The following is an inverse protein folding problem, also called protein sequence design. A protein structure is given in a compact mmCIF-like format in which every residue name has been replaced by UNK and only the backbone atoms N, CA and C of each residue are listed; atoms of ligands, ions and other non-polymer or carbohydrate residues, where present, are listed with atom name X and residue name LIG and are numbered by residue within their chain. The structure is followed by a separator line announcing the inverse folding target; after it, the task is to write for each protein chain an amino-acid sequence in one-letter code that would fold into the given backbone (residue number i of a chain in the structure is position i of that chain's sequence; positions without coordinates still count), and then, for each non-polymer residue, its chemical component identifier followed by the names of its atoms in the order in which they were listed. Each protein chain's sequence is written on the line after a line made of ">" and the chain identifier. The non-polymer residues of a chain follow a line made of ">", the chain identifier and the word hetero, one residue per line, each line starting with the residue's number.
data_IF_768066729548
#
_entry.id   IF_768066729548
#
_cell.length_a   1.000
_cell.length_b   1.000
_cell.length_c   1.000
_cell.angle_alpha   90.00
_cell.angle_beta   90.00
_cell.angle_gamma   90.00
#
_symmetry.space_group_name_H-M   'P 1'
#
loop_
_entity.id
_entity.type
_entity.pdbx_description
1 polymer ?
#
# COMPACT_ATOMS: atom_id res chain seq x y z
N UNK A 1 3.41 4.87 15.46
CA UNK A 1 3.61 3.48 14.80
C UNK A 1 2.25 2.76 15.25
N UNK A 2 2.54 2.27 16.40
CA UNK A 2 1.74 0.84 17.18
C UNK A 2 0.36 0.95 16.72
N UNK A 3 -0.33 2.07 17.05
CA UNK A 3 -1.83 2.35 17.02
C UNK A 3 -2.27 1.43 15.74
N UNK A 4 -1.76 1.97 14.50
CA UNK A 4 -1.98 1.75 13.31
C UNK A 4 -1.97 0.55 12.71
N UNK A 5 -1.08 -0.08 12.99
CA UNK A 5 -0.57 -1.88 13.13
C UNK A 5 -1.65 -2.15 13.94
N UNK A 6 -2.31 -1.96 15.22
CA UNK A 6 -3.20 -2.72 15.77
C UNK A 6 -4.62 -2.61 14.93
N UNK A 7 -4.76 -1.66 14.58
CA UNK A 7 -5.85 -0.95 13.92
C UNK A 7 -6.16 -1.58 12.90
N UNK A 8 -4.65 -1.87 11.91
CA UNK A 8 -5.35 -2.92 10.53
C UNK A 8 -5.21 -4.19 10.84
N UNK A 9 -4.87 -4.81 11.77
CA UNK A 9 -5.06 -6.17 12.22
C UNK A 9 -6.06 -6.43 13.00
N UNK A 10 -6.85 -6.08 13.40
CA UNK A 10 -8.21 -5.61 13.49
C UNK A 10 -9.15 -5.73 12.44
N UNK A 11 -9.25 -4.88 11.53
CA UNK A 11 -9.17 -5.20 10.54
C UNK A 11 -9.49 -6.20 9.75
N UNK A 12 -7.96 -6.72 9.51
CA UNK A 12 -7.35 -7.72 8.73
C UNK A 12 -8.23 -8.89 8.93
N UNK A 13 -8.19 -8.83 10.53
CA UNK A 13 -8.97 -10.46 11.13
C UNK A 13 -10.78 -10.33 10.87
N UNK A 14 -11.24 -9.34 11.22
CA UNK A 14 -12.35 -8.77 10.89
C UNK A 14 -12.85 -9.40 8.88
N UNK A 15 -11.49 -8.95 8.10
CA UNK A 15 -11.79 -9.52 6.96
C UNK A 15 -11.38 -10.99 6.50
N UNK A 16 -11.16 -11.82 7.37
CA UNK A 16 -10.90 -13.09 7.24
C UNK A 16 -11.68 -13.82 7.84
N UNK A 17 -12.18 -13.65 8.72
CA UNK A 17 -12.73 -14.13 10.03
C UNK A 17 -14.27 -13.93 10.36
N UNK A 18 -14.52 -12.63 9.56
CA UNK A 18 -15.79 -11.97 9.65
C UNK A 18 -16.69 -12.19 8.44
N UNK A 19 -15.99 -11.19 7.52
CA UNK A 19 -16.35 -10.97 6.10
C UNK A 19 -16.74 -12.16 4.91
N UNK A 20 -15.41 -13.18 5.05
CA UNK A 20 -15.23 -14.23 4.30
C UNK A 20 -14.72 -15.42 5.57
N UNK A 21 -15.20 -16.34 4.59
CA UNK A 21 -14.58 -18.13 4.80
C UNK A 21 -13.30 -18.28 4.42
N UNK A 22 -12.06 -18.08 4.69
CA UNK A 22 -10.91 -18.26 3.84
C UNK A 22 -10.58 -20.00 3.22
N UNK A 23 -11.08 -20.98 3.91
CA UNK A 23 -11.17 -21.97 3.61
C UNK A 23 -12.53 -22.67 2.62
N UNK A 24 -13.41 -21.87 2.27
CA UNK A 24 -14.28 -22.35 1.00
C UNK A 24 -13.55 -20.96 -0.39
N UNK A 25 -13.35 -19.95 0.25
CA UNK A 25 -13.29 -18.85 -1.06
C UNK A 25 -12.14 -18.63 -1.11
N UNK A 26 -10.82 -18.84 -0.88
CA UNK A 26 -9.73 -18.11 -1.03
C UNK A 26 -8.51 -19.72 -1.89
N UNK A 27 -8.05 -19.53 -2.78
CA UNK A 27 -7.32 -20.16 -3.44
C UNK A 27 -6.18 -19.08 -3.90
N UNK A 28 -4.65 -20.06 -3.86
CA UNK A 28 -3.55 -19.70 -3.88
C UNK A 28 -3.13 -20.27 -5.18
N UNK A 29 -2.43 -19.51 -5.92
CA UNK A 29 -1.58 -19.78 -6.92
C UNK A 29 -0.56 -20.80 -6.31
N UNK A 30 -0.12 -22.12 -6.51
CA UNK A 30 1.05 -22.44 -6.25
C UNK A 30 1.36 -23.53 -7.72
N UNK A 31 2.67 -23.55 -7.62
CA UNK A 31 3.66 -25.15 -8.43
C UNK A 31 2.99 -26.33 -7.70
N UNK A 32 2.69 -26.85 -8.97
CA UNK A 32 2.44 -28.86 -8.93
C UNK A 32 4.12 -29.05 -9.35
N UNK A 33 4.20 -30.55 -9.28
CA UNK A 33 4.88 -31.27 -10.29
C UNK A 33 3.70 -32.46 -11.11
N UNK A 34 4.03 -32.63 -12.36
CA UNK A 34 2.99 -33.06 -12.98
C UNK A 34 3.58 -34.62 -12.41
N UNK A 35 2.89 -35.40 -12.27
CA UNK A 35 3.15 -37.19 -11.58
C UNK A 35 3.42 -37.45 -13.15
N UNK A 36 4.80 -37.68 -13.64
CA UNK A 36 5.28 -38.35 -14.78
C UNK A 36 3.60 -39.34 -15.13
N UNK A 37 3.32 -39.26 -16.44
CA UNK A 37 2.55 -39.90 -16.87
C UNK A 37 2.91 -41.28 -16.98
N UNK A 38 2.46 -42.45 -16.45
CA UNK A 38 2.56 -43.56 -16.35
C UNK A 38 1.37 -44.18 -16.83
N UNK A 39 2.03 -44.04 -18.62
CA UNK A 39 0.50 -44.55 -19.57
C UNK A 39 1.23 -46.52 -19.50
N UNK A 40 -0.17 -46.88 -18.98
CA UNK A 40 -0.44 -48.11 -18.20
C UNK A 40 0.23 -49.33 -18.20
N UNK A 41 1.52 -49.51 -19.35
CA UNK A 41 2.23 -50.38 -20.19
C UNK A 41 3.50 -50.05 -20.06
N UNK A 42 4.47 -50.37 -19.19
CA UNK A 42 5.80 -51.12 -19.21
C UNK A 42 6.91 -51.07 -18.20
N UNK A 43 5.95 -51.72 -16.67
CA UNK A 43 6.64 -51.90 -15.55
C UNK A 43 7.65 -53.20 -15.75
N UNK A 44 9.23 -52.65 -16.28
CA UNK A 44 10.07 -53.77 -16.15
C UNK A 44 11.32 -52.70 -16.88
N UNK A 45 12.14 -52.51 -15.36
CA UNK A 45 13.62 -52.05 -15.38
C UNK A 45 14.05 -51.09 -16.10
N UNK A 46 13.92 -49.81 -15.38
CA UNK A 46 15.09 -49.38 -15.54
C UNK A 46 15.13 -48.24 -14.38
N UNK A 47 16.31 -48.56 -13.15
CA UNK A 47 16.80 -47.29 -12.36
C UNK A 47 17.38 -45.87 -12.81
N UNK A 48 16.20 -45.18 -13.42
CA UNK A 48 16.55 -43.83 -13.68
C UNK A 48 15.68 -43.01 -12.82
N UNK A 49 16.20 -42.07 -12.21
CA UNK A 49 15.04 -41.19 -11.67
C UNK A 49 14.39 -40.57 -12.83
N UNK A 50 13.04 -40.57 -12.75
CA UNK A 50 12.08 -40.19 -13.83
C UNK A 50 12.31 -38.28 -13.95
N UNK A 51 12.78 -38.32 -15.07
CA UNK A 51 12.97 -36.37 -14.97
C UNK A 51 11.45 -36.02 -14.86
N UNK A 52 11.48 -35.27 -13.91
CA UNK A 52 10.87 -34.20 -12.96
C UNK A 52 9.51 -33.57 -14.27
N UNK A 53 8.20 -33.82 -14.45
CA UNK A 53 7.44 -33.27 -15.56
C UNK A 53 7.36 -31.51 -15.23
N UNK A 54 7.00 -31.63 -16.69
CA UNK A 54 6.74 -30.02 -16.23
C UNK A 54 5.99 -29.03 -15.31
N UNK A 55 6.70 -28.48 -14.86
CA UNK A 55 6.26 -27.58 -13.69
C UNK A 55 4.76 -27.14 -14.33
N UNK A 56 3.59 -27.22 -13.29
CA UNK A 56 2.14 -26.54 -13.88
C UNK A 56 1.77 -25.89 -12.76
N UNK A 57 0.77 -24.57 -13.05
CA UNK A 57 0.53 -23.48 -11.46
C UNK A 57 -0.58 -24.57 -12.05
N UNK A 58 -1.22 -24.41 -10.40
CA UNK A 58 -2.70 -25.12 -9.96
C UNK A 58 -3.40 -23.76 -8.82
N UNK A 59 -4.40 -23.87 -8.78
CA UNK A 59 -4.94 -23.36 -7.62
C UNK A 59 -5.08 -24.26 -6.28
N UNK A 60 -4.72 -23.92 -5.43
CA UNK A 60 -4.59 -24.28 -4.07
C UNK A 60 -5.59 -23.99 -3.41
N UNK A 61 -6.63 -24.74 -2.80
CA UNK A 61 -7.49 -24.10 -1.77
C UNK A 61 -6.96 -24.59 -0.16
N UNK A 62 -7.67 -24.53 0.75
CA UNK A 62 -7.35 -24.79 2.14
C UNK A 62 -6.39 -25.79 2.17
N UNK A 63 -5.05 -26.38 2.33
CA UNK A 63 -4.55 -27.80 2.52
C UNK A 63 -4.82 -28.18 4.00
N UNK A 64 -4.40 -29.74 3.79
CA UNK A 64 -4.68 -30.73 4.62
C UNK A 64 -3.38 -30.60 5.65
N UNK A 65 -2.16 -30.83 4.82
CA UNK A 65 -1.14 -31.03 5.90
C UNK A 65 -0.69 -29.91 6.45
N UNK A 66 -0.28 -30.18 7.80
CA UNK A 66 -0.16 -29.23 8.78
C UNK A 66 0.87 -28.03 8.63
N UNK A 67 1.77 -28.31 7.76
CA UNK A 67 3.37 -27.24 7.42
C UNK A 67 2.63 -26.50 5.95
N UNK A 68 2.29 -27.28 5.36
CA UNK A 68 1.74 -26.65 4.08
C UNK A 68 0.84 -25.61 4.66
N UNK A 69 -0.59 -25.78 5.20
CA UNK A 69 -1.34 -24.93 5.79
C UNK A 69 -0.60 -23.84 6.49
N UNK A 70 0.03 -24.05 7.46
CA UNK A 70 0.95 -22.80 7.91
C UNK A 70 1.58 -21.96 7.15
N UNK A 71 2.30 -22.55 6.13
CA UNK A 71 2.78 -21.85 4.96
C UNK A 71 1.49 -21.16 4.40
N UNK A 72 0.58 -22.06 3.75
CA UNK A 72 -0.77 -21.11 3.34
C UNK A 72 -1.20 -19.78 3.97
N UNK A 73 -1.53 -20.42 5.35
CA UNK A 73 -1.81 -19.01 6.46
C UNK A 73 -1.20 -17.90 6.81
N UNK A 74 -0.05 -18.34 6.84
CA UNK A 74 1.28 -16.99 7.24
C UNK A 74 1.40 -16.12 5.58
N UNK A 75 1.05 -17.01 4.19
CA UNK A 75 1.37 -16.41 3.07
C UNK A 75 -0.23 -15.51 3.38
N UNK A 76 -1.60 -15.85 3.64
CA UNK A 76 -2.85 -15.38 3.61
C UNK A 76 -2.66 -14.10 4.33
N UNK A 77 -1.94 -14.30 5.62
CA UNK A 77 -2.09 -13.21 6.84
C UNK A 77 -1.05 -12.06 6.39
N UNK A 78 -0.16 -12.22 5.79
CA UNK A 78 1.13 -11.37 4.87
C UNK A 78 0.83 -10.47 4.27
N UNK A 79 0.19 -11.06 3.13
CA UNK A 79 -0.28 -10.74 1.74
C UNK A 79 -1.44 -10.23 1.48
N UNK A 80 -1.83 -8.62 1.85
CA UNK A 80 -2.64 -8.05 1.52
C UNK A 80 -3.01 -7.43 0.39
N UNK A 81 -2.23 -7.55 -0.70
CA UNK A 81 -2.76 -7.02 -2.27
C UNK A 81 -3.52 -8.37 -2.96
N UNK A 82 -2.91 -9.57 -2.59
CA UNK A 82 -3.06 -10.48 -3.10
C UNK A 82 -2.57 -11.08 -4.07
N UNK A 83 -1.40 -10.82 -4.82
CA UNK A 83 -0.73 -11.01 -6.18
C UNK A 83 -1.05 -12.16 -6.60
N UNK A 84 -0.87 -13.41 -5.74
CA UNK A 84 -0.86 -14.83 -6.25
C UNK A 84 -2.02 -15.44 -5.47
N UNK A 85 -3.18 -14.93 -5.08
CA UNK A 85 -4.56 -14.70 -4.72
C UNK A 85 -5.34 -14.82 -5.98
N UNK A 86 -7.17 -15.44 -5.68
CA UNK A 86 -8.03 -15.37 -6.05
C UNK A 86 -8.74 -14.00 -6.08
N UNK A 87 -8.46 -13.77 -5.09
CA UNK A 87 -9.01 -12.05 -4.43
C UNK A 87 -8.03 -10.97 -4.98
N UNK A 88 -6.98 -11.15 -5.44
CA UNK A 88 -5.94 -10.14 -6.39
C UNK A 88 -6.99 -8.79 -6.66
N UNK A 89 -5.93 -7.55 -6.02
CA UNK A 89 -6.94 -6.45 -6.40
C UNK A 89 -6.87 -5.92 -8.04
N UNK A 90 -7.46 -5.40 -7.77
CA UNK A 90 -7.67 -5.34 -9.76
C UNK A 90 -7.14 -4.10 -10.34
N UNK A 91 -6.30 -3.34 -9.20
CA UNK A 91 -4.92 -2.55 -10.05
C UNK A 91 -3.91 -2.97 -9.95
N UNK A 92 -3.74 -4.30 -10.03
CA UNK A 92 -2.51 -5.56 -10.15
C UNK A 92 -2.56 -6.07 -11.38
N UNK A 93 -3.94 -5.60 -12.37
CA UNK A 93 -4.20 -6.44 -13.35
C UNK A 93 -4.09 -7.66 -13.50
N UNK A 94 -4.43 -8.35 -14.57
CA UNK A 94 -4.94 -10.00 -14.67
C UNK A 94 -4.04 -10.41 -14.66
N UNK A 95 -3.98 -11.94 -14.57
CA UNK A 95 -2.57 -12.46 -14.66
C UNK A 95 -2.00 -12.49 -15.94
N UNK A 96 -0.93 -13.09 -16.00
CA UNK A 96 -0.23 -13.08 -17.38
C UNK A 96 -1.44 -14.57 -18.23
N UNK A 97 -0.98 -13.93 -19.80
CA UNK A 97 -2.02 -14.99 -20.65
C UNK A 97 -1.10 -16.92 -20.28
N UNK A 98 -0.38 -16.63 -20.11
CA UNK A 98 0.13 -18.21 -19.90
C UNK A 98 0.25 -18.42 -18.60
N UNK A 99 -0.24 -17.89 -17.57
CA UNK A 99 -0.42 -18.64 -16.14
C UNK A 99 -2.11 -18.47 -16.32
N UNK A 100 -2.66 -17.53 -16.66
CA UNK A 100 -4.40 -18.35 -17.01
C UNK A 100 -4.65 -19.38 -17.51
N UNK A 101 -3.75 -19.70 -19.17
CA UNK A 101 -3.85 -20.66 -19.63
C UNK A 101 -3.83 -22.20 -19.14
N UNK A 102 -3.22 -22.15 -17.61
CA UNK A 102 -2.86 -23.20 -16.81
C UNK A 102 -3.73 -23.20 -15.48
N UNK A 103 -4.45 -21.77 -15.41
CA UNK A 103 -5.10 -22.27 -14.40
C UNK A 103 -6.92 -22.39 -15.07
N UNK A 104 -7.17 -21.66 -15.79
CA UNK A 104 -8.04 -22.06 -16.38
C UNK A 104 -8.86 -23.31 -17.01
N UNK A 105 -7.56 -24.23 -16.76
CA UNK A 105 -8.04 -25.86 -17.18
C UNK A 105 -8.90 -26.30 -15.84
N UNK A 106 -9.64 -25.57 -15.21
CA UNK A 106 -10.54 -26.37 -14.04
C UNK A 106 -11.30 -25.20 -14.02
N UNK A 107 -11.42 -23.96 -14.17
CA UNK A 107 -13.00 -23.55 -13.80
C UNK A 107 -13.24 -22.19 -14.64
N UNK A 108 -14.17 -22.00 -15.06
CA UNK A 108 -14.73 -21.13 -16.43
C UNK A 108 -15.02 -19.93 -15.55
N UNK A 109 -14.35 -18.80 -15.28
CA UNK A 109 -15.34 -17.32 -15.28
C UNK A 109 -14.03 -16.28 -15.82
N UNK A 110 -14.38 -15.52 -17.18
CA UNK A 110 -13.69 -14.46 -17.16
C UNK A 110 -14.24 -13.26 -16.10
N UNK A 111 -13.41 -12.25 -16.17
CA UNK A 111 -13.52 -10.90 -15.80
C UNK A 111 -13.44 -10.42 -16.91
N UNK A 112 -14.51 -9.60 -16.49
CA UNK A 112 -15.05 -7.92 -17.20
C UNK A 112 -13.50 -7.60 -17.81
N UNK A 113 -13.11 -7.17 -19.20
CA UNK A 113 -11.74 -6.50 -19.44
C UNK A 113 -12.13 -4.96 -19.32
N UNK A 114 -11.47 -3.86 -18.93
CA UNK A 114 -11.89 -2.69 -19.10
C UNK A 114 -10.45 -1.87 -18.28
N UNK A 115 -9.21 -2.24 -18.54
CA UNK A 115 -7.65 -1.66 -18.26
C UNK A 115 -6.61 -2.38 -18.67
N UNK A 116 -6.36 -1.45 -19.96
CA UNK A 116 -4.69 -2.38 -20.41
C UNK A 116 -3.88 -1.88 -19.09
N UNK A 117 -3.38 -3.60 -18.93
CA UNK A 117 -2.35 -2.82 -17.98
C UNK A 117 -0.96 -2.65 -18.53
N UNK A 118 -0.42 -2.60 -17.27
CA UNK A 118 0.99 -2.14 -17.44
C UNK A 118 2.04 -3.95 -18.42
N UNK A 119 2.57 -3.38 -19.20
CA UNK A 119 3.53 -4.79 -19.47
C UNK A 119 4.62 -4.62 -18.35
N UNK A 120 4.64 -5.60 -17.58
CA UNK A 120 5.43 -6.03 -16.84
C UNK A 120 5.79 -7.05 -17.51
N UNK A 121 7.52 -6.96 -17.68
CA UNK A 121 8.33 -8.08 -17.94
C UNK A 121 7.76 -9.41 -16.61
N UNK A 122 7.82 -10.70 -18.03
CA UNK A 122 7.18 -11.78 -17.03
C UNK A 122 8.26 -12.35 -16.14
N UNK A 123 9.83 -11.75 -16.79
CA UNK A 123 10.81 -11.90 -15.68
C UNK A 123 10.95 -11.24 -14.78
N UNK A 124 11.51 -11.78 -13.25
CA UNK A 124 12.21 -10.64 -12.74
C UNK A 124 13.08 -10.51 -12.37
N UNK A 125 13.87 -11.30 -12.79
CA UNK A 125 15.86 -10.88 -13.25
C UNK A 125 15.21 -9.43 -13.86
N UNK A 126 14.47 -9.49 -15.16
CA UNK A 126 14.74 -8.24 -15.73
C UNK A 126 14.11 -6.60 -14.82
N UNK A 127 13.31 -7.18 -13.85
CA UNK A 127 12.78 -5.90 -13.69
C UNK A 127 13.70 -5.68 -11.85
N UNK A 128 14.68 -6.99 -11.51
CA UNK A 128 15.35 -6.04 -10.17
C UNK A 128 16.42 -5.45 -10.18
N UNK A 129 16.77 -4.64 -11.89
CA UNK A 129 17.47 -3.04 -11.91
C UNK A 129 16.78 -1.57 -11.58
N UNK A 130 15.69 -1.88 -11.78
CA UNK A 130 14.22 -1.24 -11.70
C UNK A 130 14.35 -0.99 -10.28
N UNK A 131 13.96 -2.00 -9.55
CA UNK A 131 13.35 -1.90 -8.44
C UNK A 131 14.56 -1.94 -7.51
N UNK A 132 15.92 -2.27 -7.73
CA UNK A 132 17.15 -1.68 -6.72
C UNK A 132 17.60 0.21 -7.31
N UNK A 133 17.11 0.43 -8.77
CA UNK A 133 17.25 1.90 -8.23
C UNK A 133 15.83 2.40 -7.72
N UNK A 134 14.99 2.36 -7.64
CA UNK A 134 14.20 2.62 -7.20
C UNK A 134 14.04 2.91 -5.41
N UNK A 135 14.47 1.44 -4.96
CA UNK A 135 14.96 1.60 -3.25
C UNK A 135 16.33 2.23 -3.49
N UNK A 136 17.28 2.72 -3.97
CA UNK A 136 18.05 3.29 -3.75
C UNK A 136 17.71 5.32 -3.85
N UNK A 137 16.80 5.27 -4.73
CA UNK A 137 16.40 6.26 -4.82
C UNK A 137 15.78 7.10 -4.10
N UNK A 138 14.43 5.96 -3.67
CA UNK A 138 14.00 6.31 -2.07
C UNK A 138 14.57 6.26 -0.97
N UNK A 139 15.43 5.92 -0.43
CA UNK A 139 16.74 6.05 0.30
C UNK A 139 17.42 7.27 0.40
N UNK A 140 18.09 8.02 -1.07
CA UNK A 140 18.38 9.17 -1.22
C UNK A 140 17.87 10.07 -0.77
N UNK A 141 16.05 9.96 -1.15
CA UNK A 141 15.16 10.83 -0.98
C UNK A 141 14.52 11.08 0.64
N UNK A 142 14.64 10.01 0.95
CA UNK A 142 14.39 10.28 2.87
C UNK A 142 15.51 10.36 3.26
N UNK A 143 16.49 10.73 2.84
CA UNK A 143 18.11 10.94 3.63
C UNK A 143 18.27 12.65 3.82
N UNK A 144 17.78 13.03 2.51
CA UNK A 144 17.52 14.12 1.94
C UNK A 144 16.81 14.87 2.99
N UNK A 145 15.35 14.29 3.05
CA UNK A 145 13.93 14.76 3.49
C UNK A 145 13.92 14.94 4.94
N UNK A 146 14.72 14.17 5.75
CA UNK A 146 14.94 14.09 6.77
C UNK A 146 15.87 15.15 7.59
N UNK A 147 16.91 15.55 6.62
CA UNK A 147 17.66 16.20 6.68
C UNK A 147 17.11 17.70 7.27
N UNK A 148 16.34 18.17 5.87
CA UNK A 148 15.87 19.62 6.15
C UNK A 148 14.13 19.53 6.92
N UNK A 149 13.64 18.02 7.49
CA UNK A 149 12.69 17.99 8.33
C UNK A 149 13.32 18.47 9.66
N UNK A 150 14.56 17.93 9.85
CA UNK A 150 15.34 18.03 11.47
C UNK A 150 15.85 19.67 11.67
N UNK A 151 15.85 20.49 10.70
CA UNK A 151 16.01 21.62 10.77
C UNK A 151 15.02 22.36 10.25
N UNK A 152 13.65 22.07 10.34
CA UNK A 152 12.61 23.22 10.58
C UNK A 152 11.52 22.27 11.71
N UNK A 153 11.63 23.68 12.95
CA UNK A 153 11.10 23.63 14.07
C UNK A 153 9.80 23.03 13.63
N UNK A 154 8.86 22.73 12.82
CA UNK A 154 7.32 22.24 12.77
C UNK A 154 7.19 20.67 12.50
N UNK A 155 8.71 20.31 12.15
CA UNK A 155 8.73 19.12 11.48
C UNK A 155 9.39 18.13 12.92
N UNK A 156 10.25 19.30 14.20
CA UNK A 156 10.52 18.94 15.70
C UNK A 156 9.05 18.99 16.41
N UNK A 157 8.09 18.99 15.93
CA UNK A 157 6.56 19.46 17.11
C UNK A 157 6.31 20.61 17.14
N UNK A 158 6.86 21.69 17.19
CA UNK A 158 6.69 22.87 16.63
C UNK A 158 5.79 23.81 16.22
N UNK A 159 4.62 23.10 16.79
CA UNK A 159 3.23 24.13 15.86
C UNK A 159 2.92 25.00 16.18
N UNK A 160 3.67 26.34 15.72
CA UNK A 160 3.51 27.87 16.68
C UNK A 160 2.34 28.14 15.37
N UNK A 161 1.20 29.13 16.14
CA UNK A 161 0.82 30.48 15.30
C UNK A 161 1.08 31.50 15.89
N UNK A 162 1.84 32.08 14.94
CA UNK A 162 1.88 32.61 14.02
C UNK A 162 3.51 31.23 13.64
N UNK A 163 2.91 30.57 11.76
CA UNK A 163 4.10 29.63 11.78
C UNK A 163 5.76 30.14 11.90
N UNK A 164 6.46 29.16 12.50
CA UNK A 164 8.12 30.00 12.23
C UNK A 164 8.80 29.29 10.73
N UNK A 165 9.48 30.31 10.42
CA UNK A 165 10.20 30.59 8.71
C UNK A 165 10.37 28.87 8.44
N UNK A 166 10.09 28.95 7.21
CA UNK A 166 10.13 27.55 6.75
C UNK A 166 12.27 27.40 6.64
N UNK A 167 12.67 25.96 7.20
CA UNK A 167 14.37 26.09 6.39
C UNK A 167 14.33 25.53 5.25
N UNK A 168 14.92 25.64 3.87
CA UNK A 168 15.77 26.35 4.03
C UNK A 168 15.18 28.12 3.04
N UNK A 169 14.23 28.00 3.49
CA UNK A 169 13.31 28.69 2.41
C UNK A 169 12.95 30.05 3.65
N UNK A 170 13.74 30.59 4.20
CA UNK A 170 12.63 31.96 5.35
C UNK A 170 12.15 33.07 4.56
N UNK A 171 12.41 33.15 3.34
CA UNK A 171 11.44 33.95 2.34
C UNK A 171 10.35 33.98 1.68
N UNK A 172 9.95 32.47 2.53
CA UNK A 172 8.35 32.17 2.49
C UNK A 172 7.83 32.52 3.69
N UNK A 173 8.11 33.00 4.75
CA UNK A 173 7.36 33.12 5.70
C UNK A 173 7.01 34.38 6.00
N UNK A 174 6.82 35.14 4.70
CA UNK A 174 5.35 36.05 5.10
C UNK A 174 4.59 35.67 4.16
N UNK A 175 4.59 34.69 3.82
CA UNK A 175 3.33 34.09 2.59
C UNK A 175 3.11 32.56 3.09
N UNK A 176 1.61 32.29 4.05
CA UNK A 176 1.78 31.17 4.76
C UNK A 176 1.52 30.03 3.81
N UNK A 177 0.26 30.55 2.96
CA UNK A 177 0.05 29.66 1.82
C UNK A 177 1.20 29.19 1.57
N UNK A 178 2.45 29.12 0.85
CA UNK A 178 3.58 28.69 0.25
C UNK A 178 4.14 28.47 1.24
N UNK A 179 4.30 28.61 3.27
CA UNK A 179 4.80 27.73 3.94
C UNK A 179 3.89 26.17 3.91
N UNK A 180 2.56 25.96 4.18
CA UNK A 180 1.64 25.22 3.88
C UNK A 180 2.39 24.36 2.84
N UNK A 181 2.05 24.97 1.81
CA UNK A 181 2.37 24.28 0.46
C UNK A 181 3.40 23.48 0.92
N UNK A 182 4.64 24.31 0.64
CA UNK A 182 6.30 23.60 1.46
C UNK A 182 6.26 22.18 2.47
N UNK A 183 5.47 22.75 3.53
CA UNK A 183 5.62 21.34 4.50
C UNK A 183 4.41 20.09 3.93
N UNK A 184 3.55 20.34 3.55
CA UNK A 184 2.61 19.61 3.04
C UNK A 184 3.41 18.89 1.56
N UNK A 185 4.47 19.10 0.85
CA UNK A 185 4.78 19.16 0.11
C UNK A 185 5.95 17.87 0.38
N UNK A 186 6.75 18.54 1.79
CA UNK A 186 7.76 17.85 2.13
C UNK A 186 7.15 16.45 3.15
N UNK A 187 6.12 16.66 3.60
CA UNK A 187 5.51 15.60 4.37
C UNK A 187 4.69 14.37 3.28
N UNK A 188 4.31 14.74 2.04
CA UNK A 188 3.94 13.59 1.84
C UNK A 188 4.90 13.07 0.49
N UNK A 189 6.12 13.88 0.11
CA UNK A 189 7.39 13.12 -0.64
C UNK A 189 8.11 12.28 0.68
N UNK A 190 7.92 12.47 1.45
CA UNK A 190 8.76 12.14 3.08
C UNK A 190 8.06 10.37 3.06
N UNK A 191 6.49 10.60 3.59
CA UNK A 191 5.66 9.92 3.40
C UNK A 191 5.74 8.66 2.06
N UNK A 192 5.73 9.08 0.70
CA UNK A 192 5.92 8.20 -0.28
C UNK A 192 7.27 7.86 -0.33
N UNK A 193 8.20 8.21 -0.47
CA UNK A 193 9.73 7.86 -0.36
C UNK A 193 9.52 6.62 0.83
N UNK A 194 9.10 6.55 1.76
CA UNK A 194 9.25 6.08 2.91
C UNK A 194 8.40 4.56 2.12
N UNK A 195 7.07 5.06 1.90
CA UNK A 195 6.45 3.31 1.56
C UNK A 195 6.82 3.03 0.30
N UNK A 196 7.60 3.76 -0.64
CA UNK A 196 8.65 3.11 -1.49
C UNK A 196 9.74 2.41 -1.48
N UNK A 197 10.25 3.11 -0.60
CA UNK A 197 11.59 2.25 -0.12
C UNK A 197 11.20 1.06 0.84
N UNK A 198 10.22 0.94 1.57
CA UNK A 198 10.18 -0.52 2.27
C UNK A 198 9.32 -1.02 1.58
N UNK A 199 8.16 -1.05 0.35
CA UNK A 199 7.99 -1.77 -0.53
C UNK A 199 9.07 -2.49 -1.31
N UNK A 200 10.20 -1.92 -1.75
CA UNK A 200 11.26 -2.44 -2.16
C UNK A 200 11.73 -4.18 -1.30
N UNK A 201 11.69 -4.07 -0.26
CA UNK A 201 11.95 -5.08 0.34
C UNK A 201 11.24 -6.26 0.13
N UNK A 202 10.29 -6.30 -0.10
CA UNK A 202 9.48 -7.70 -0.59
C UNK A 202 10.02 -8.32 -1.84
N UNK A 203 10.24 -7.69 -3.02
CA UNK A 203 10.70 -8.11 -3.98
C UNK A 203 12.13 -8.21 -3.93
N UNK A 204 12.95 -7.72 -3.36
CA UNK A 204 14.51 -7.95 -2.70
C UNK A 204 14.55 -9.29 -2.45
N UNK A 205 13.67 -9.05 -1.01
CA UNK A 205 14.02 -10.38 -0.16
C UNK A 205 13.49 -11.98 -0.69
N UNK A 206 12.50 -11.49 -0.80
CA UNK A 206 11.81 -12.98 -1.15
C UNK A 206 11.96 -13.07 -3.17
N UNK A 207 12.07 -12.46 -4.12
CA UNK A 207 12.27 -12.72 -4.97
C UNK A 207 13.52 -13.05 -5.21
N UNK A 208 14.54 -11.99 -4.77
CA UNK A 208 15.83 -11.93 -4.92
C UNK A 208 16.46 -13.33 -4.47
N UNK A 209 16.19 -13.65 -3.11
CA UNK A 209 16.34 -14.61 -2.11
C UNK A 209 16.15 -16.20 -3.08
N UNK A 210 14.78 -16.01 -3.39
CA UNK A 210 14.44 -17.23 -4.82
C UNK A 210 14.84 -17.32 -6.14
N UNK A 211 15.52 -16.16 -6.62
CA UNK A 211 16.48 -16.19 -7.82
C UNK A 211 17.70 -16.81 -7.31
N UNK A 212 18.36 -16.49 -6.16
CA UNK A 212 19.28 -16.63 -5.92
C UNK A 212 19.84 -18.30 -5.20
N UNK A 213 18.80 -18.42 -4.78
CA UNK A 213 18.73 -19.92 -3.59
C UNK A 213 17.21 -21.04 -4.40
N UNK A 214 17.09 -21.23 -5.85
CA UNK A 214 15.60 -21.51 -6.14
C UNK A 214 15.91 -22.62 -5.13
N UNK A 215 16.54 -23.86 -5.12
CA UNK A 215 16.36 -25.20 -4.33
C UNK A 215 15.75 -24.83 -2.69
N UNK A 216 16.36 -23.80 -2.35
CA UNK A 216 15.65 -23.93 -0.99
C UNK A 216 14.77 -22.79 -0.93
N UNK A 217 14.13 -22.20 -2.18
CA UNK A 217 12.87 -21.17 -1.50
C UNK A 217 11.78 -22.45 -2.32
N UNK A 218 12.20 -23.28 -3.74
CA UNK A 218 11.39 -24.62 -3.44
C UNK A 218 11.15 -25.68 -2.59
N UNK A 219 12.09 -25.57 -1.47
CA UNK A 219 11.63 -26.40 -0.67
C UNK A 219 10.73 -25.87 0.50
N UNK A 220 10.87 -24.38 0.95
CA UNK A 220 10.17 -23.54 1.92
C UNK A 220 8.66 -23.19 1.37
N UNK A 221 8.28 -23.12 0.05
CA UNK A 221 7.37 -22.56 -0.22
C UNK A 221 6.47 -23.26 -1.82
N UNK A 222 5.72 -23.61 -2.19
CA UNK A 222 5.31 -24.30 -3.57
C UNK A 222 4.82 -22.68 -4.49
N UNK A 223 4.69 -21.94 -3.68
CA UNK A 223 4.17 -20.37 -4.59
C UNK A 223 5.63 -19.83 -5.42
N UNK A 224 5.48 -19.23 -6.77
CA UNK A 224 5.82 -19.23 -7.45
C UNK A 224 7.12 -17.97 -7.21
N UNK A 225 7.54 -17.99 -6.21
CA UNK A 225 8.15 -16.54 -6.11
C UNK A 225 9.20 -16.00 -6.51
N UNK A 226 9.99 -16.74 -7.42
CA UNK A 226 10.78 -15.91 -8.75
C UNK A 226 9.96 -15.07 -9.67
N UNK A 227 8.43 -15.75 -9.99
CA UNK A 227 7.77 -15.10 -11.00
C UNK A 227 7.75 -13.31 -10.81
N UNK A 228 7.68 -12.64 -11.91
CA UNK A 228 7.88 -11.23 -11.99
C UNK A 228 6.23 -10.66 -11.91
N UNK A 229 5.39 -11.22 -12.24
CA UNK A 229 4.21 -10.83 -11.86
C UNK A 229 3.58 -11.05 -10.86
N UNK A 230 3.88 -11.69 -9.40
CA UNK A 230 3.90 -11.28 -7.86
C UNK A 230 4.76 -10.00 -7.88
N UNK A 231 5.17 -9.32 -8.21
CA UNK A 231 5.74 -8.36 -7.46
C UNK A 231 5.40 -6.61 -8.30
N UNK A 232 3.85 -6.48 -8.64
CA UNK A 232 3.70 -5.32 -9.38
C UNK A 232 4.15 -4.09 -8.70
N UNK A 233 4.46 -3.28 -9.40
CA UNK A 233 4.58 -1.75 -8.44
C UNK A 233 3.89 -1.17 -7.79
N UNK A 234 4.52 -0.79 -6.33
CA UNK A 234 3.76 -0.88 -5.08
C UNK A 234 2.54 1.03 -5.40
N UNK A 235 3.30 1.48 -6.22
CA UNK A 235 2.12 2.44 -6.66
C UNK A 235 1.86 2.71 -8.54
N UNK A 236 0.98 3.54 -8.61
CA UNK A 236 0.63 3.40 -10.08
C UNK A 236 1.30 4.89 -11.01
N UNK A 237 0.74 4.84 -12.10
CA UNK A 237 1.26 5.80 -12.67
C UNK A 237 0.50 7.61 -11.97
N UNK A 238 1.85 7.79 -11.56
CA UNK A 238 1.05 9.58 -10.89
C UNK A 238 0.36 10.46 -11.71
N UNK A 239 1.39 10.94 -12.78
CA UNK A 239 0.68 11.70 -13.88
C UNK A 239 -0.61 11.84 -14.37
N UNK A 240 -0.75 10.05 -15.15
CA UNK A 240 -1.61 9.79 -15.79
C UNK A 240 -3.09 9.88 -15.10
N UNK A 241 -3.07 8.85 -14.02
CA UNK A 241 -4.07 8.85 -13.15
C UNK A 241 -4.83 9.68 -12.40
N UNK A 242 -3.67 11.25 -11.98
CA UNK A 242 -4.41 12.00 -11.80
C UNK A 242 -4.85 13.30 -12.97
N UNK A 243 -4.09 13.09 -13.69
CA UNK A 243 -4.82 13.87 -15.01
C UNK A 243 -5.95 13.59 -15.82
N UNK A 244 -6.08 12.20 -15.96
CA UNK A 244 -7.53 11.59 -15.88
C UNK A 244 -8.12 11.38 -15.37
N UNK A 245 -7.98 10.85 -14.02
CA UNK A 245 -9.20 10.67 -13.17
C UNK A 245 -8.94 11.19 -12.34
N UNK A 246 -8.16 12.50 -12.04
CA UNK A 246 -8.58 13.46 -10.91
C UNK A 246 -8.46 12.98 -9.49
N UNK A 247 -9.02 13.44 -8.20
CA UNK A 247 -8.86 13.16 -7.04
C UNK A 247 -9.00 11.00 -6.92
N UNK A 248 -9.92 11.29 -7.47
CA UNK A 248 -10.66 9.25 -7.51
C UNK A 248 -9.37 8.52 -7.97
N UNK A 249 -8.51 9.03 -9.41
CA UNK A 249 -7.18 8.41 -9.48
C UNK A 249 -6.15 8.76 -8.80
N UNK A 250 -5.88 9.37 -7.99
CA UNK A 250 -4.91 9.61 -6.86
C UNK A 250 -5.23 8.46 -5.90
N UNK A 251 -6.08 7.98 -5.50
CA UNK A 251 -6.51 6.78 -4.48
C UNK A 251 -6.80 5.41 -4.62
N UNK A 252 -7.59 5.51 -5.89
CA UNK A 252 -8.50 4.26 -6.23
C UNK A 252 -7.01 3.79 -7.22
N UNK A 253 -6.01 4.49 -7.90
CA UNK A 253 -5.40 3.77 -9.18
C UNK A 253 -3.42 4.60 -8.32
N UNK A 254 -3.40 4.92 -8.36
CA UNK A 254 -1.73 5.48 -8.17
C UNK A 254 -1.53 5.06 -6.48
N UNK A 255 -1.99 5.35 -5.07
CA UNK A 255 -1.64 5.10 -3.82
C UNK A 255 -1.81 3.54 -3.87
N UNK A 256 -0.64 3.35 -2.51
CA UNK A 256 -0.14 2.11 -2.26
C UNK A 256 -1.16 0.83 -2.79
N UNK A 257 -2.22 0.79 -2.44
CA UNK A 257 -3.53 -0.04 -2.71
C UNK A 257 -3.28 -1.43 -1.98
N UNK A 258 -2.31 -1.59 -0.84
CA UNK A 258 -1.76 -2.16 0.16
C UNK A 258 -3.00 -3.05 1.13
N UNK A 259 -3.85 -1.19 1.58
CA UNK A 259 -5.38 -1.89 2.62
C UNK A 259 -6.39 -2.16 1.53
N UNK A 260 -6.18 -1.90 0.43
CA UNK A 260 -7.56 -1.76 0.15
C UNK A 260 -8.66 -3.12 -0.23
N UNK A 261 -7.94 -4.62 -0.33
CA UNK A 261 -9.03 -5.07 0.17
C UNK A 261 -10.19 -5.61 1.31
N UNK A 262 -8.98 -5.22 2.62
CA UNK A 262 -10.13 -5.24 3.83
C UNK A 262 -11.00 -3.88 3.82
N UNK A 263 -10.44 -2.54 3.12
CA UNK A 263 -11.45 -1.52 2.87
C UNK A 263 -12.68 -1.79 2.18
N UNK A 264 -12.57 -2.64 0.93
CA UNK A 264 -13.44 -3.32 0.16
C UNK A 264 -14.45 -3.75 1.10
N UNK A 265 -14.16 -5.29 1.17
CA UNK A 265 -15.04 -6.33 1.96
C UNK A 265 -15.44 -5.36 3.38
N UNK A 266 -14.77 -4.86 4.02
CA UNK A 266 -15.83 -3.98 5.12
C UNK A 266 -16.99 -3.24 4.46
N UNK A 267 -16.88 -2.47 3.29
CA UNK A 267 -17.99 -1.79 2.51
C UNK A 267 -18.92 -2.72 2.22
N UNK A 268 -18.36 -4.23 1.87
CA UNK A 268 -19.12 -4.94 0.53
C UNK A 268 -20.23 -5.70 1.88
N UNK A 269 -19.57 -5.92 3.01
CA UNK A 269 -20.13 -6.52 4.39
C UNK A 269 -21.44 -5.66 4.72
N UNK A 270 -21.47 -4.10 5.14
CA UNK A 270 -22.44 -3.35 5.39
C UNK A 270 -23.09 -3.62 4.24
N UNK A 271 -23.23 -3.31 2.63
CA UNK A 271 -23.64 -3.41 2.23
C UNK A 271 -24.98 -5.03 1.98
N UNK A 272 -23.88 -5.92 2.41
CA UNK A 272 -24.81 -7.04 2.87
C UNK A 272 -26.13 -6.79 3.17
N UNK A 273 -25.51 -6.31 4.76
CA UNK A 273 -27.03 -5.86 5.55
C UNK A 273 -28.16 -5.04 5.26
N UNK A 274 -27.46 -3.91 4.58
CA UNK A 274 -28.62 -3.09 3.51
C UNK A 274 -29.46 -4.02 2.65
N UNK A 275 -29.23 -4.75 2.08
CA UNK A 275 -29.74 -5.77 1.02
C UNK A 275 -30.12 -6.82 1.30
N UNK A 276 -30.49 -7.37 2.75
CA UNK A 276 -30.90 -8.84 3.27
C UNK A 276 -32.87 -8.84 2.08
N UNK A 277 -33.06 -8.11 2.28
CA UNK A 277 -34.31 -7.98 1.33
C UNK A 277 -33.96 -8.03 -0.41
N UNK A 278 -34.29 -9.38 -0.58
CA UNK A 278 -34.13 -9.96 -2.05
C UNK A 278 -34.68 -9.52 -3.05
N UNK A 279 -35.91 -8.25 -2.63
CA UNK A 279 -37.40 -7.45 -3.44
C UNK A 279 -36.20 -6.53 -4.28
N UNK A 280 -35.01 -5.97 -3.26
CA UNK A 280 -34.79 -4.50 -3.58
C UNK A 280 -33.46 -4.16 -3.72
N UNK A 281 -32.17 -4.87 -4.75
CA UNK A 281 -30.84 -4.73 -4.21
C UNK A 281 -30.82 -2.68 -4.11
N UNK A 282 -29.44 -2.83 -3.49
CA UNK A 282 -29.04 -1.34 -3.34
C UNK A 282 -28.94 -0.84 -5.15
N UNK A 283 -29.05 0.45 -5.00
CA UNK A 283 -28.72 1.04 -6.55
C UNK A 283 -27.13 1.39 -6.82
N UNK A 284 -26.47 1.24 -7.81
CA UNK A 284 -25.08 1.66 -8.30
C UNK A 284 -24.41 2.61 -7.66
N UNK A 285 -25.58 3.91 -7.35
CA UNK A 285 -24.88 4.92 -6.76
C UNK A 285 -25.04 5.13 -5.28
N UNK A 286 -25.68 4.65 -4.69
CA UNK A 286 -25.60 4.34 -3.16
C UNK A 286 -24.86 2.91 -2.84
N UNK A 287 -24.16 1.84 -3.68
CA UNK A 287 -23.31 1.16 -3.54
C UNK A 287 -21.50 1.29 -3.68
N UNK A 288 -21.67 2.64 -4.73
CA UNK A 288 -20.62 3.41 -4.64
C UNK A 288 -20.21 4.74 -3.57
N UNK A 289 -21.21 5.27 -3.24
CA UNK A 289 -21.96 5.90 -2.23
C UNK A 289 -21.01 5.80 -0.63
N UNK A 290 -21.69 4.30 -0.56
CA UNK A 290 -21.63 3.74 1.11
C UNK A 290 -19.82 2.95 0.89
N UNK A 291 -18.87 2.45 -0.51
CA UNK A 291 -17.93 1.62 -0.14
C UNK A 291 -17.13 3.29 -0.36
N UNK A 292 -17.33 4.31 -0.82
CA UNK A 292 -16.39 5.34 -0.54
C UNK A 292 -16.55 6.05 0.83
N UNK A 293 -17.68 6.32 1.30
CA UNK A 293 -17.79 6.62 2.71
C UNK A 293 -17.37 5.60 3.87
N UNK A 294 -17.20 4.32 3.62
CA UNK A 294 -17.02 3.28 4.76
C UNK A 294 -15.35 3.29 4.59
N UNK A 295 -14.86 2.65 2.99
CA UNK A 295 -13.56 2.60 2.89
C UNK A 295 -12.49 3.93 3.49
N UNK A 296 -12.76 5.28 3.15
CA UNK A 296 -12.61 6.64 3.43
C UNK A 296 -12.61 6.76 5.46
N UNK A 297 -13.49 6.12 5.54
CA UNK A 297 -13.81 6.29 7.33
C UNK A 297 -12.85 5.14 7.88
N UNK A 298 -12.96 3.60 7.44
CA UNK A 298 -11.81 2.91 7.89
C UNK A 298 -10.76 3.53 7.78
N UNK A 299 -10.39 3.87 6.84
CA UNK A 299 -8.94 4.31 6.68
C UNK A 299 -8.79 5.20 7.44
N UNK A 300 -9.21 6.39 7.87
CA UNK A 300 -9.33 7.24 8.90
C UNK A 300 -9.13 7.33 9.92
N UNK A 301 -9.69 5.75 10.52
CA UNK A 301 -9.94 5.53 11.99
C UNK A 301 -8.58 4.87 12.15
N UNK A 302 -8.16 4.12 11.12
CA UNK A 302 -6.31 3.61 11.35
C UNK A 302 -5.32 4.43 11.57
N UNK A 303 -5.66 5.85 10.91
CA UNK A 303 -4.58 6.36 10.77
C UNK A 303 -4.83 7.45 12.24
N UNK A 304 -6.24 7.45 12.98
CA UNK A 304 -6.62 8.18 14.21
C UNK A 304 -5.89 7.33 15.09
N UNK A 305 -6.08 6.14 15.12
CA UNK A 305 -5.52 4.88 16.18
C UNK A 305 -3.80 5.17 16.16
N UNK A 306 -3.43 5.27 14.64
CA UNK A 306 -1.90 5.92 15.00
C UNK A 306 -1.29 7.14 15.16
N UNK A 307 -2.22 8.21 15.23
CA UNK A 307 -2.25 9.65 16.00
C UNK A 307 -2.26 9.52 17.69
N UNK A 308 -3.49 8.53 18.10
CA UNK A 308 -3.61 8.15 19.62
C UNK A 308 -2.61 7.91 19.64
N UNK A 309 -1.75 6.93 19.41
CA UNK A 309 -0.67 5.75 20.16
C UNK A 309 0.35 7.09 19.79
N UNK A 310 1.00 8.35 19.71
CA UNK A 310 1.96 9.08 19.93
C UNK A 310 2.06 8.86 21.03
N UNK A 311 3.65 9.92 21.58
CA UNK A 311 4.10 10.44 22.87
C UNK A 311 3.11 11.81 22.88
N UNK A 312 3.12 12.31 21.98
CA UNK A 312 2.43 13.71 22.57
C UNK A 312 1.15 13.60 22.50
N UNK A 313 0.16 15.02 22.55
CA UNK A 313 -1.07 15.08 22.48
C UNK A 313 -1.15 15.46 21.05
N UNK A 314 -1.84 14.68 20.27
CA UNK A 314 -2.14 14.42 19.40
C UNK A 314 -3.76 15.06 18.80
N UNK A 315 -4.42 14.93 17.61
CA UNK A 315 -5.36 15.67 16.95
C UNK A 315 -6.23 14.11 16.00
N UNK A 316 -6.36 12.83 17.10
CA UNK A 316 -6.75 12.00 16.00
C UNK A 316 -8.26 12.24 15.06
N UNK A 317 -8.91 12.89 15.42
CA UNK A 317 -9.97 12.95 15.30
C UNK A 317 -10.11 14.18 14.17
N UNK A 318 -9.80 15.14 14.84
CA UNK A 318 -10.12 16.77 13.84
C UNK A 318 -8.62 16.40 12.69
N UNK A 319 -7.87 15.75 12.93
CA UNK A 319 -6.35 15.59 12.21
C UNK A 319 -6.50 14.98 11.14
N UNK A 320 -6.26 13.46 11.95
CA UNK A 320 -5.80 12.31 10.79
C UNK A 320 -7.29 11.72 9.96
N UNK A 321 -8.48 11.13 10.93
CA UNK A 321 -9.48 11.08 10.54
C UNK A 321 -10.55 11.93 9.49
N UNK A 322 -10.40 13.41 9.90
CA UNK A 322 -10.77 14.33 9.78
C UNK A 322 -10.43 14.54 7.71
N UNK A 323 -9.01 14.56 7.54
CA UNK A 323 -8.28 14.41 6.51
C UNK A 323 -8.23 13.29 5.13
N UNK A 324 -8.94 12.20 5.74
CA UNK A 324 -9.51 10.50 5.02
C UNK A 324 -11.04 10.81 4.85
N UNK A 325 -11.70 11.12 5.80
CA UNK A 325 -13.24 11.18 5.27
C UNK A 325 -13.29 12.52 4.58
N UNK A 326 -12.52 13.38 4.33
CA UNK A 326 -12.80 14.59 3.18
C UNK A 326 -12.49 14.09 1.80
N UNK A 327 -11.71 13.25 1.53
CA UNK A 327 -11.18 12.52 0.58
C UNK A 327 -12.64 12.07 -0.28
N UNK A 328 -13.22 11.41 1.04
CA UNK A 328 -14.65 10.99 -0.16
C UNK A 328 -15.49 11.67 -0.76
N UNK A 329 -15.44 13.28 0.65
CA UNK A 329 -16.34 14.34 0.53
C UNK A 329 -15.59 15.14 -1.08
N UNK A 330 -14.37 15.13 -1.14
CA UNK A 330 -13.78 15.69 -2.28
C UNK A 330 -14.07 14.95 -3.90
N UNK A 331 -14.22 13.50 -3.62
CA UNK A 331 -14.44 12.92 -4.85
C UNK A 331 -15.65 12.77 -5.04
N UNK A 332 -16.58 12.78 -4.10
CA UNK A 332 -18.12 12.90 -4.33
C UNK A 332 -18.32 14.78 -5.34
N UNK A 333 -18.08 15.07 -4.77
CA UNK A 333 -17.86 16.88 -5.06
C UNK A 333 -17.59 16.97 -6.33
N UNK A 334 -16.35 16.12 -6.76
CA UNK A 334 -15.95 16.50 -8.14
C UNK A 334 -16.38 15.55 -9.11
N UNK A 335 -16.98 14.32 -8.42
CA UNK A 335 -18.27 13.38 -9.24
C UNK A 335 -19.22 14.47 -9.66
N UNK A 336 -19.84 15.41 -8.76
CA UNK A 336 -20.99 15.90 -8.87
C UNK A 336 -21.13 16.98 -9.95
N UNK A 337 -19.81 17.61 -9.66
CA UNK A 337 -19.13 18.58 -10.63
C UNK A 337 -19.34 18.20 -12.47
N UNK A 338 -18.13 17.38 -12.54
CA UNK A 338 -18.01 16.64 -13.55
C UNK A 338 -19.22 15.73 -14.75
N UNK A 339 -20.49 15.29 -13.46
CA UNK A 339 -21.21 14.14 -14.12
C UNK A 339 -22.77 15.38 -14.44
N UNK A 340 -22.96 16.14 -13.30
CA UNK A 340 -24.07 17.17 -13.23
C UNK A 340 -23.78 18.03 -13.57
N UNK A 341 -22.84 19.50 -13.43
CA UNK A 341 -22.85 20.63 -13.12
C UNK A 341 -22.67 20.62 -14.81
N UNK A 342 -21.26 20.81 -14.51
CA UNK A 342 -20.36 20.94 -15.99
C UNK A 342 -21.39 20.81 -17.39
N UNK A 343 -22.01 19.16 -17.52
CA UNK A 343 -22.90 18.90 -18.88
C UNK A 343 -24.13 20.48 -19.01
N UNK A 344 -24.67 21.17 -17.73
CA UNK A 344 -25.30 21.74 -17.68
C UNK A 344 -25.31 22.90 -18.34
N UNK A 345 -23.69 23.46 -17.89
CA UNK A 345 -23.14 24.73 -17.87
C UNK A 345 -22.42 24.87 -20.10
N UNK A 346 -21.88 23.80 -20.55
CA UNK A 346 -21.17 23.33 -21.66
C UNK A 346 -20.96 21.99 -22.06
N UNK A 347 -21.40 22.11 -23.56
CA UNK A 347 -21.28 20.65 -24.07
C UNK A 347 -19.55 19.83 -23.79
N UNK A 348 -19.83 18.67 -22.98
CA UNK A 348 -18.62 18.67 -22.18
C UNK A 348 -17.77 17.82 -23.94
N UNK A 349 -18.35 17.42 -24.86
CA UNK A 349 -17.52 17.48 -26.11
C UNK A 349 -16.73 18.56 -26.44
N UNK A 350 -17.35 19.76 -26.53
CA UNK A 350 -16.76 21.01 -26.53
C UNK A 350 -15.45 21.52 -25.54
N UNK A 351 -15.19 20.46 -24.92
CA UNK A 351 -14.00 21.02 -23.85
C UNK A 351 -12.84 20.04 -24.42
N UNK A 352 -11.71 20.86 -24.33
CA UNK A 352 -10.21 20.12 -24.89
C UNK A 352 -9.92 18.93 -23.50
N UNK A 353 -9.41 17.99 -24.16
CA UNK A 353 -8.78 17.15 -23.20
C UNK A 353 -7.60 17.98 -22.14
N UNK A 354 -6.76 18.61 -22.72
CA UNK A 354 -5.86 19.56 -22.19
C UNK A 354 -6.50 20.12 -20.86
N UNK A 355 -7.37 20.99 -21.46
CA UNK A 355 -8.70 21.69 -20.48
C UNK A 355 -9.09 21.00 -19.34
N UNK A 356 -9.76 20.16 -19.38
CA UNK A 356 -10.55 18.52 -18.47
C UNK A 356 -9.17 18.01 -17.57
N UNK A 357 -7.57 17.71 -18.36
CA UNK A 357 -6.54 17.42 -17.17
C UNK A 357 -6.45 18.42 -16.55
N UNK A 358 -6.06 19.67 -16.88
CA UNK A 358 -5.52 20.93 -16.32
C UNK A 358 -6.97 21.02 -14.69
N UNK A 359 -7.61 21.24 -15.16
CA UNK A 359 -8.79 20.97 -14.18
C UNK A 359 -8.99 20.13 -13.40
N UNK A 360 -9.15 18.81 -13.67
CA UNK A 360 -8.82 17.55 -12.89
C UNK A 360 -7.42 17.64 -11.85
N UNK A 361 -6.31 18.15 -12.55
CA UNK A 361 -5.00 18.33 -11.44
C UNK A 361 -5.02 19.42 -10.41
N UNK A 362 -5.60 20.70 -10.91
CA UNK A 362 -6.23 22.14 -10.28
C UNK A 362 -6.93 21.10 -9.25
N UNK A 363 -8.24 20.91 -9.61
CA UNK A 363 -8.72 20.37 -8.23
C UNK A 363 -8.40 19.42 -7.25
N UNK A 364 -7.48 18.00 -7.74
CA UNK A 364 -6.99 16.84 -6.64
C UNK A 364 -6.02 17.85 -5.77
N UNK A 365 -5.16 18.28 -6.40
CA UNK A 365 -3.52 19.12 -5.84
C UNK A 365 -4.25 20.23 -4.99
N UNK A 366 -5.09 20.93 -5.39
CA UNK A 366 -5.74 21.69 -4.56
C UNK A 366 -6.63 21.09 -3.17
N UNK A 367 -7.43 20.45 -3.13
CA UNK A 367 -7.85 19.65 -2.37
C UNK A 367 -7.17 18.90 -1.82
N UNK A 368 -6.04 18.12 -2.06
CA UNK A 368 -5.12 17.56 -1.11
C UNK A 368 -4.22 18.59 -0.62
N UNK A 369 -3.55 19.82 -0.98
CA UNK A 369 -3.07 20.51 -0.50
C UNK A 369 -3.69 20.96 1.04
N UNK A 370 -5.12 21.51 0.42
CA UNK A 370 -6.23 21.85 1.51
C UNK A 370 -6.47 21.24 2.57
N UNK A 371 -6.76 20.13 2.36
CA UNK A 371 -6.73 18.95 3.42
C UNK A 371 -5.69 18.34 4.29
N UNK A 372 -5.04 18.04 3.52
CA UNK A 372 -3.44 17.63 3.62
C UNK A 372 -2.69 18.47 5.27
N UNK A 373 -2.96 19.84 5.35
CA UNK A 373 -2.65 20.28 7.04
C UNK A 373 -3.18 19.91 8.04
N UNK A 374 -4.44 19.15 7.83
CA UNK A 374 -4.63 18.49 9.22
C UNK A 374 -4.14 17.63 9.55
N UNK A 375 -3.49 16.70 8.26
CA UNK A 375 -2.39 15.35 8.34
C UNK A 375 -1.32 15.94 8.98
N UNK A 376 -0.73 16.80 8.48
CA UNK A 376 0.54 17.26 8.13
C UNK A 376 0.89 17.92 9.61
N UNK A 377 0.38 18.64 10.39
CA UNK A 377 -0.15 19.09 11.47
C UNK A 377 0.04 18.16 12.70
N UNK A 378 -1.04 17.12 12.59
CA UNK A 378 -0.79 15.84 13.48
C UNK A 378 0.44 14.97 13.46
N UNK A 379 1.07 14.78 12.27
CA UNK A 379 1.93 14.13 12.49
C UNK A 379 3.38 14.65 12.68
N UNK A 380 3.62 16.04 12.38
CA UNK A 380 4.50 16.81 13.52
C UNK A 380 3.97 16.98 14.78
N UNK A 381 3.19 17.54 15.17
CA UNK A 381 2.44 17.07 16.80
C UNK A 381 2.97 15.57 17.24
N UNK A 382 2.79 15.08 16.94
CA UNK A 382 2.85 13.62 17.15
C UNK A 382 4.23 13.30 17.24
N UNK A 383 5.07 13.43 17.15
CA UNK A 383 6.04 13.67 16.57
C UNK A 383 7.08 12.52 15.87
N UNK A 384 5.91 12.00 14.74
CA UNK A 384 6.24 11.28 13.52
C UNK A 384 7.55 11.26 12.96
N UNK A 385 8.12 12.56 12.73
CA UNK A 385 9.37 13.07 11.96
C UNK A 385 10.73 12.47 13.06
N UNK A 386 10.22 12.33 14.14
CA UNK A 386 11.66 11.81 14.87
C UNK A 386 12.10 10.58 14.94
N UNK A 387 11.73 9.42 14.54
CA UNK A 387 11.50 8.41 13.71
C UNK A 387 12.79 8.10 12.87
N UNK A 388 13.70 7.59 13.08
CA UNK A 388 14.78 7.49 12.09
C UNK A 388 14.72 6.70 11.28
N UNK A 389 14.48 6.19 10.36
CA UNK A 389 14.16 5.55 9.45
C UNK A 389 15.18 4.54 8.48
N UNK A 390 16.60 5.46 8.49
CA UNK A 390 17.52 5.19 8.16
C UNK A 390 18.78 4.88 8.97
N UNK A 391 19.31 3.40 8.78
CA UNK A 391 20.28 3.36 9.78
C UNK A 391 21.68 3.99 9.27
N UNK A 392 22.30 4.39 8.07
CA UNK A 392 23.23 4.90 7.29
C UNK A 392 22.47 6.26 6.69
N UNK A 393 23.43 7.60 7.37
CA UNK A 393 22.99 8.98 6.68
C UNK A 393 24.19 9.29 5.65
N UNK A 394 23.82 9.28 4.20
CA UNK A 394 25.14 9.52 3.40
C UNK A 394 25.17 11.83 3.68
N UNK A 395 24.07 12.17 3.97
CA UNK A 395 23.81 13.84 3.92
C UNK A 395 24.60 14.06 4.89
N UNK A 396 24.62 13.13 6.33
CA UNK A 396 24.60 13.59 7.45
C UNK A 396 26.36 13.49 7.72
N UNK A 397 26.51 12.19 7.22
CA UNK A 397 28.20 11.23 6.85
C UNK A 397 28.88 12.31 6.19
N UNK A 398 28.57 13.03 5.06
CA UNK A 398 29.51 14.49 4.11
C UNK A 398 29.45 16.10 4.87
N UNK A 399 28.59 16.08 6.18
CA UNK A 399 28.82 16.90 6.48
C UNK A 399 27.58 17.90 6.51
N UNK A 400 27.05 17.43 5.09
CA UNK A 400 26.37 18.35 4.58
C UNK A 400 24.77 19.12 5.37
N UNK A 401 25.24 20.52 5.52
CA UNK A 401 24.03 21.17 6.14
C UNK A 401 23.34 20.57 7.30
N UNK A 402 24.28 20.10 8.71
CA UNK A 402 24.18 19.71 9.55
C UNK A 402 24.53 20.04 10.89
N UNK A 403 23.96 20.35 11.94
CA UNK A 403 24.79 20.82 13.59
C UNK A 403 25.75 20.41 13.31
N UNK A 404 26.83 20.33 14.08
CA UNK A 404 27.95 18.82 14.54
C UNK A 404 27.25 17.99 15.16
N UNK A 405 25.89 18.34 15.96
CA UNK A 405 25.83 17.13 16.75
C UNK A 405 25.04 16.39 15.83
N UNK A 406 24.46 16.16 14.98
CA UNK A 406 23.44 15.93 13.88
C UNK A 406 25.12 14.95 12.54
N UNK A 407 26.47 15.64 12.60
CA UNK A 407 26.98 14.77 11.99
C UNK A 407 27.62 13.58 12.36
N UNK A 408 27.88 12.84 11.12
CA UNK A 408 27.48 11.38 11.39
C UNK A 408 27.32 10.30 10.23
N UNK A 409 27.79 9.19 10.03
CA UNK A 409 27.21 8.20 9.45
C UNK A 409 26.62 7.27 9.57
N UNK A 410 26.58 6.90 11.04
CA UNK A 410 25.65 6.09 11.82
C UNK A 410 23.98 7.19 12.52
N UNK A 411 22.81 6.74 12.46
CA UNK A 411 22.03 7.47 12.85
C UNK A 411 21.03 6.47 14.03
N UNK A 412 21.52 5.53 14.15
CA UNK A 412 20.78 4.89 15.33
C UNK A 412 21.50 4.64 16.74
N UNK A 413 21.32 5.56 17.29
CA UNK A 413 22.49 5.85 18.52
C UNK A 413 21.74 4.75 19.66
N UNK A 414 20.39 5.01 19.73
CA UNK A 414 19.65 4.62 20.98
C UNK A 414 19.15 3.19 20.75
N UNK A 415 18.96 2.35 21.71
CA UNK A 415 18.08 0.86 22.22
C UNK A 415 16.64 1.57 21.83
N UNK A 416 16.38 0.52 20.75
CA UNK A 416 15.17 0.31 19.84
C UNK A 416 14.15 -0.53 20.86
N UNK A 417 14.92 -1.55 21.27
CA UNK A 417 13.79 -2.33 22.40
C UNK A 417 14.66 -2.67 23.40
N UNK A 418 13.80 -3.07 24.80
CA UNK A 418 13.78 -3.41 25.92
C UNK A 418 13.01 -3.83 26.63
N UNK A 419 13.18 -4.44 27.83
CA UNK A 419 12.29 -5.13 28.53
C UNK A 419 11.79 -4.05 29.67
N UNK A 420 10.25 -4.09 29.77
CA UNK A 420 9.64 -3.23 30.48
C UNK A 420 9.16 -3.98 31.72
N UNK A 421 8.79 -3.90 32.79
CA UNK A 421 8.20 -4.38 33.85
C UNK A 421 7.75 -3.30 34.83
N UNK A 422 6.31 -3.39 34.96
CA UNK A 422 6.05 -2.38 35.86
C UNK A 422 5.16 -3.22 37.36
N UNK A 423 5.66 -4.44 37.44
CA UNK A 423 5.44 -5.44 38.15
C UNK A 423 3.94 -6.03 38.03
N UNK A 424 3.45 -6.04 37.12
CA UNK A 424 2.04 -6.65 36.85
C UNK A 424 2.12 -7.72 35.65
N UNK A 425 0.96 -8.51 35.57
CA UNK A 425 1.24 -9.13 33.78
C UNK A 425 1.36 -8.37 32.98
N UNK A 426 0.16 -7.37 32.99
CA UNK A 426 -0.22 -6.82 31.56
C UNK A 426 0.58 -5.50 31.31
N UNK A 427 1.84 -5.29 32.15
CA UNK A 427 2.87 -4.03 32.30
C UNK A 427 4.28 -4.97 31.78
N UNK A 428 4.17 -6.28 31.52
CA UNK A 428 5.33 -6.83 31.41
C UNK A 428 5.64 -7.03 30.20
N UNK A 429 6.41 -6.61 29.10
CA UNK A 429 6.98 -6.88 28.02
C UNK A 429 8.15 -6.31 27.23
N UNK A 430 8.13 -6.28 26.13
CA UNK A 430 9.53 -5.46 25.22
C UNK A 430 8.23 -4.17 25.01
N UNK A 431 9.34 -3.34 25.68
CA UNK A 431 8.80 -1.19 25.17
C UNK A 431 9.83 -1.61 24.09
N UNK A 432 9.09 -0.47 23.23
CA UNK A 432 9.88 -0.05 21.74
C UNK A 432 10.09 1.22 22.42
N UNK A 433 10.96 1.81 22.33
CA UNK A 433 12.06 3.39 22.67
C UNK A 433 11.45 4.18 21.99
#
# INVERSE_FOLDING_TARGET
>A
MGGLVVAWWFVWAATLLVFHDPEREFRRVERRRGEAATNGHAALTTNRPAKPGPETLTWQSYPGPFWHRLNWVLGLLTNMRGPEWNWRVSTLGPFPPSVLSQLDSSDSAQPEQHVTPPKLPADLRCQLPAIISLCLKSYLALDLIKLLMIRDHYFMGLVSSPPDPPFPFDILAPCPFLVQTYRCTMTGIGVLSALAYVSCFNPLLFGGLSLAFPSAARAITSVPLDAGWLYPPAFGPFLTTILDSGLIGCWSQWWHQIFRYGFISTSQWILSLLGNGKSNPPTRSTRRLVTLIVAFSVSGFLHACGSYAQIPDTCPLTGTYRFFISQAGGILLQDLWCRTILPRLVSVDAVPRPLRRAGNAAFALGWLLYTGRWITEDFARGGLWFTEPLPVSLFRGLGVGVAEVDQGWWCWGERWFGHWDDGSFWGRGTRVY
#
